data_IF_408374921403
#
_entry.id   IF_408374921403
#
_cell.length_a   1.000
_cell.length_b   1.000
_cell.length_c   1.000
_cell.angle_alpha   90.00
_cell.angle_beta   90.00
_cell.angle_gamma   90.00
#
_symmetry.space_group_name_H-M   'P 1'
#
loop_
_entity.id
_entity.type
_entity.pdbx_description
1 polymer ?
#
# COMPACT_ATOMS: atom_id res chain seq x y z
N UNK A 1 3.41 12.27 2.10
CA UNK A 1 2.52 12.90 2.46
C UNK A 1 2.35 14.59 1.59
N UNK A 2 1.50 14.38 0.61
CA UNK A 2 0.67 15.54 0.07
C UNK A 2 -0.08 16.44 1.29
N UNK A 3 -0.13 17.87 1.17
CA UNK A 3 -0.84 18.62 2.02
C UNK A 3 -2.05 18.83 1.38
N UNK A 4 -3.46 18.80 1.92
CA UNK A 4 -4.51 18.96 1.30
C UNK A 4 -4.56 20.14 0.97
N UNK A 5 -4.86 19.99 -0.82
CA UNK A 5 -5.55 21.38 -1.22
C UNK A 5 -6.55 21.57 -1.73
N UNK A 6 -7.59 22.19 -2.31
CA UNK A 6 -8.83 22.85 -2.07
C UNK A 6 -9.30 22.71 -3.75
N UNK A 7 -10.87 21.37 -3.33
CA UNK A 7 -11.78 21.63 -4.91
C UNK A 7 -10.78 22.48 -5.88
N UNK A 8 -10.35 21.58 -7.12
CA UNK A 8 -11.40 21.13 -8.50
C UNK A 8 -10.09 20.13 -8.66
N UNK A 9 -10.87 19.14 -9.85
CA UNK A 9 -10.75 18.09 -10.29
C UNK A 9 -8.94 17.47 -10.52
N UNK A 10 -8.81 16.35 -9.87
CA UNK A 10 -7.86 15.42 -10.18
C UNK A 10 -7.06 14.58 -9.01
N UNK A 11 -7.26 14.95 -7.75
CA UNK A 11 -6.50 14.71 -6.58
C UNK A 11 -6.99 13.22 -6.54
N UNK A 12 -6.45 12.16 -6.88
CA UNK A 12 -6.36 10.51 -6.75
C UNK A 12 -6.04 10.45 -5.44
N UNK A 13 -6.46 10.46 -4.10
CA UNK A 13 -5.80 10.53 -3.29
C UNK A 13 -5.98 9.20 -2.41
N UNK A 14 -4.63 8.74 -2.69
CA UNK A 14 -4.38 6.87 -2.86
C UNK A 14 -2.86 6.42 -3.17
N UNK A 15 -2.28 5.46 -2.26
CA UNK A 15 -1.29 5.16 -2.63
C UNK A 15 -0.46 5.03 -4.13
N UNK A 16 0.13 5.74 -4.13
CA UNK A 16 1.23 5.71 -5.64
C UNK A 16 2.12 4.71 -6.40
N UNK A 17 3.04 3.93 -4.73
CA UNK A 17 3.96 2.79 -5.00
C UNK A 17 4.08 2.23 -2.96
N UNK A 18 4.18 1.64 -3.26
CA UNK A 18 5.02 0.47 -2.14
C UNK A 18 6.26 0.08 -2.10
N UNK A 19 7.00 0.04 -1.74
CA UNK A 19 8.53 -0.47 -1.14
C UNK A 19 8.78 -1.35 -0.26
N UNK A 20 9.21 -2.51 -0.33
CA UNK A 20 9.55 -3.62 1.28
C UNK A 20 11.22 -3.86 1.13
N UNK A 21 11.63 -3.54 1.95
CA UNK A 21 13.08 -4.15 2.52
C UNK A 21 13.56 -5.36 2.64
N UNK A 22 14.38 -6.34 2.38
CA UNK A 22 14.23 -7.67 2.10
C UNK A 22 15.26 -7.97 3.43
N UNK A 23 15.65 -9.06 3.77
CA UNK A 23 16.43 -9.18 4.93
C UNK A 23 17.50 -9.49 4.47
N UNK A 24 18.61 -9.69 3.38
CA UNK A 24 19.41 -9.38 2.55
C UNK A 24 19.95 -7.99 2.30
N UNK A 25 19.11 -6.99 2.56
CA UNK A 25 18.92 -5.17 2.12
C UNK A 25 18.43 -5.32 0.67
N UNK A 26 17.76 -6.26 -0.03
CA UNK A 26 17.44 -6.14 -1.26
C UNK A 26 15.57 -4.97 -1.21
N UNK A 27 15.69 -4.01 -2.20
CA UNK A 27 14.87 -3.36 -1.90
C UNK A 27 13.77 -3.58 -3.18
N UNK A 28 12.88 -4.08 -2.81
CA UNK A 28 11.53 -4.23 -4.01
C UNK A 28 10.23 -3.55 -3.74
N UNK A 29 9.86 -2.95 -5.25
CA UNK A 29 8.82 -1.86 -5.10
C UNK A 29 7.69 -2.43 -6.52
N UNK A 30 6.87 -2.09 -6.12
CA UNK A 30 5.82 -1.45 -7.25
C UNK A 30 6.01 -1.03 -8.11
N UNK A 31 5.47 -0.82 -9.19
CA UNK A 31 5.71 -0.04 -10.66
C UNK A 31 5.81 1.74 -9.88
N UNK A 32 6.72 2.29 -9.70
CA UNK A 32 6.74 3.58 -8.95
C UNK A 32 6.10 4.71 -10.30
N UNK A 33 5.27 5.32 -8.73
CA UNK A 33 4.34 6.44 -9.35
C UNK A 33 5.15 7.49 -9.69
N UNK A 34 4.82 8.69 -10.53
CA UNK A 34 5.25 9.88 -10.27
C UNK A 34 5.41 11.29 -9.78
N UNK A 35 4.25 10.61 -8.68
CA UNK A 35 4.02 11.28 -7.70
C UNK A 35 3.93 11.14 -5.95
N UNK A 36 4.53 11.45 -5.55
CA UNK A 36 4.44 12.16 -3.64
C UNK A 36 6.09 11.53 -3.04
N UNK A 37 6.19 11.81 -1.70
CA UNK A 37 7.33 11.27 -1.27
C UNK A 37 7.55 10.27 -0.89
N UNK A 38 8.54 9.00 -0.65
CA UNK A 38 9.04 8.10 0.60
C UNK A 38 8.76 8.33 1.65
N UNK A 39 8.18 7.22 2.47
CA UNK A 39 8.39 7.16 4.36
C UNK A 39 9.30 6.34 4.71
N UNK A 40 9.81 6.87 5.62
CA UNK A 40 10.91 6.11 6.37
C UNK A 40 10.53 4.60 6.31
N UNK A 41 11.19 3.30 6.02
CA UNK A 41 11.15 2.05 6.20
C UNK A 41 10.77 2.17 7.87
N UNK A 42 9.77 0.77 7.63
CA UNK A 42 9.07 0.27 9.43
C UNK A 42 9.65 -1.42 9.24
N UNK A 43 10.12 -1.35 10.41
CA UNK A 43 10.55 -3.02 10.64
C UNK A 43 10.08 -3.59 11.87
N UNK A 44 9.92 -5.18 11.69
CA UNK A 44 9.24 -5.62 12.85
C UNK A 44 10.63 -5.63 13.74
N UNK A 45 9.82 -5.43 14.79
CA UNK A 45 11.29 -5.41 16.05
C UNK A 45 11.48 -7.29 16.43
N UNK A 46 10.22 -7.80 16.04
CA UNK A 46 11.10 -9.39 15.85
C UNK A 46 10.74 -10.48 14.82
N UNK A 47 11.44 -10.69 13.65
CA UNK A 47 10.68 -11.74 12.57
C UNK A 47 10.54 -10.89 11.38
N UNK A 48 9.64 -11.47 10.61
CA UNK A 48 9.09 -10.91 9.78
C UNK A 48 7.74 -10.28 9.26
N UNK A 49 7.36 -9.80 8.33
CA UNK A 49 5.52 -9.13 8.04
C UNK A 49 5.07 -10.63 7.48
N UNK A 50 4.13 -11.09 8.08
CA UNK A 50 3.40 -11.97 7.73
C UNK A 50 2.11 -12.53 6.96
N UNK A 51 1.07 -10.68 7.66
CA UNK A 51 -0.33 -10.59 7.18
C UNK A 51 -0.07 -9.23 6.78
N UNK A 52 -1.11 -8.32 6.19
CA UNK A 52 -1.32 -7.35 5.46
C UNK A 52 -2.76 -7.03 5.52
N UNK A 53 -3.36 -5.63 5.94
CA UNK A 53 -4.44 -4.98 5.84
C UNK A 53 -4.66 -3.98 5.07
N UNK A 54 -5.65 -3.75 4.24
CA UNK A 54 -5.65 -2.55 3.15
C UNK A 54 -6.28 -1.51 3.60
N UNK A 55 -6.38 0.16 4.27
CA UNK A 55 -7.33 0.99 3.84
C UNK A 55 -8.04 1.58 2.70
N UNK A 56 -9.25 1.10 2.37
CA UNK A 56 -9.66 1.69 0.86
C UNK A 56 -10.19 2.43 1.33
N UNK A 57 -9.98 4.00 0.07
CA UNK A 57 -11.47 4.83 -0.05
C UNK A 57 -11.63 4.24 -1.03
N UNK A 58 -13.34 4.64 -0.96
CA UNK A 58 -14.34 4.52 -1.94
C UNK A 58 -15.22 5.80 -2.29
N UNK A 59 -14.53 5.89 -3.76
CA UNK A 59 -14.98 7.32 -4.97
C UNK A 59 -16.59 7.01 -4.81
N UNK A 60 -16.98 7.92 -3.69
CA UNK A 60 -19.23 8.00 -4.53
C UNK A 60 -19.13 8.88 -5.73
N UNK A 61 -18.70 8.19 -6.69
CA UNK A 61 -18.81 9.29 -8.08
C UNK A 61 -19.45 7.98 -9.08
N UNK A 62 -19.79 8.47 -10.65
CA UNK A 62 -20.53 7.83 -11.58
C UNK A 62 -19.37 6.68 -11.86
N UNK A 63 -18.30 6.55 -11.58
CA UNK A 63 -17.34 5.19 -11.48
C UNK A 63 -17.00 5.15 -10.42
N UNK A 64 -17.64 3.75 -9.66
CA UNK A 64 -17.08 2.99 -8.55
C UNK A 64 -15.59 3.17 -8.62
N UNK A 65 -14.84 3.91 -7.99
CA UNK A 65 -13.12 4.31 -8.12
C UNK A 65 -12.65 3.86 -6.56
N UNK A 66 -11.93 2.99 -7.09
CA UNK A 66 -11.57 2.25 -5.17
C UNK A 66 -9.81 2.71 -5.14
N UNK A 67 -9.72 3.30 -3.94
CA UNK A 67 -8.26 3.15 -4.21
C UNK A 67 -7.85 2.72 -2.87
N UNK A 68 -6.21 2.16 -2.82
CA UNK A 68 -6.04 1.81 -1.60
C UNK A 68 -5.16 3.78 -1.01
N UNK A 69 -5.80 3.57 0.01
CA UNK A 69 -5.43 5.19 0.98
C UNK A 69 -3.98 4.98 1.64
N UNK A 70 -3.98 3.91 2.51
CA UNK A 70 -3.32 3.13 3.95
C UNK A 70 -3.02 1.51 3.56
N UNK A 71 -1.74 1.34 4.28
CA UNK A 71 -1.87 -0.10 4.77
C UNK A 71 -0.93 -0.51 6.04
N UNK A 72 -1.70 -1.43 7.14
CA UNK A 72 -0.99 -2.02 7.72
C UNK A 72 -0.05 -3.52 7.76
N UNK A 73 0.71 -3.81 8.28
CA UNK A 73 1.40 -5.22 8.23
C UNK A 73 1.04 -5.83 9.51
N UNK A 74 1.28 -7.10 9.97
CA UNK A 74 1.32 -7.81 11.25
C UNK A 74 2.70 -8.31 11.06
N UNK A 75 3.41 -8.59 11.96
CA UNK A 75 4.59 -8.96 12.27
C UNK A 75 4.27 -10.29 12.87
N UNK A 76 5.51 -11.44 12.58
CA UNK A 76 5.46 -12.59 13.31
C UNK A 76 4.75 -12.72 14.59
N UNK A 77 5.76 -11.94 15.36
CA UNK A 77 5.70 -12.12 16.90
C UNK A 77 3.98 -11.19 17.49
N UNK A 78 3.54 -10.33 16.50
CA UNK A 78 1.83 -9.86 16.80
C UNK A 78 2.02 -8.47 16.96
N UNK A 79 2.94 -7.91 16.67
CA UNK A 79 3.36 -6.32 16.48
C UNK A 79 2.55 -5.62 15.03
N UNK A 80 1.93 -4.73 15.00
CA UNK A 80 1.59 -4.07 13.87
C UNK A 80 2.24 -2.71 13.65
N UNK A 81 2.37 -2.49 12.47
CA UNK A 81 2.81 -1.68 12.03
C UNK A 81 2.41 -1.07 10.86
N UNK A 82 1.82 0.13 11.05
CA UNK A 82 0.74 1.29 10.18
C UNK A 82 1.68 2.12 9.25
N UNK A 83 1.20 2.29 7.58
CA UNK A 83 1.97 3.05 6.91
C UNK A 83 1.76 4.48 7.44
N UNK A 84 2.38 5.34 7.19
CA UNK A 84 2.46 6.88 7.85
C UNK A 84 2.36 7.93 6.67
N UNK A 85 1.19 7.36 5.68
CA UNK A 85 1.08 8.07 4.43
C UNK A 85 0.10 8.44 4.77
N UNK A 86 -1.33 8.69 4.89
CA UNK A 86 -2.62 9.04 5.07
C UNK A 86 -3.05 8.54 6.57
N UNK A 87 -3.63 9.35 7.40
CA UNK A 87 -4.78 9.04 8.86
C UNK A 87 -6.17 8.80 7.95
N UNK A 88 -5.58 6.84 7.67
CA UNK A 88 -6.68 5.76 7.69
C UNK A 88 -8.03 5.65 8.71
N UNK A 89 -9.47 6.23 9.08
CA UNK A 89 -9.73 5.31 10.05
C UNK A 89 -10.19 3.68 10.27
N UNK A 90 -10.39 3.68 8.96
CA UNK A 90 -10.72 1.73 9.31
C UNK A 90 -9.98 1.47 8.19
N UNK A 91 -9.19 0.05 8.64
CA UNK A 91 -8.97 -1.25 7.88
C UNK A 91 -9.60 -1.96 7.47
N UNK A 92 -9.48 -2.83 6.19
CA UNK A 92 -10.48 -3.84 5.86
C UNK A 92 -9.99 -4.93 6.38
N UNK A 93 -10.48 -6.25 6.29
CA UNK A 93 -10.11 -7.59 6.99
C UNK A 93 -8.71 -7.84 6.50
N UNK A 94 -7.74 -8.73 7.41
CA UNK A 94 -6.72 -8.96 7.04
C UNK A 94 -6.50 -10.10 6.51
N UNK A 95 -5.56 -9.96 5.66
CA UNK A 95 -5.15 -11.12 4.77
C UNK A 95 -4.70 -12.63 5.76
N UNK A 96 -4.98 -13.52 4.93
CA UNK A 96 -4.69 -14.70 5.51
C UNK A 96 -2.51 -14.48 5.73
N UNK A 97 -2.14 -15.30 7.18
CA UNK A 97 -0.94 -15.16 7.44
C UNK A 97 -0.61 -16.02 6.27
N UNK A 98 0.65 -15.56 6.02
CA UNK A 98 2.17 -16.51 5.65
C UNK A 98 2.25 -17.64 6.45
N UNK A 99 1.61 -19.12 6.41
CA UNK A 99 1.91 -19.96 7.31
C UNK A 99 3.01 -20.31 7.27
N UNK A 100 3.91 -20.32 5.97
CA UNK A 100 5.25 -21.05 6.14
C UNK A 100 6.03 -19.66 6.07
N UNK A 101 7.12 -19.20 6.48
CA UNK A 101 7.96 -18.09 6.34
C UNK A 101 7.48 -16.60 6.10
N UNK A 102 7.40 -16.11 5.53
CA UNK A 102 7.20 -14.25 5.36
C UNK A 102 6.90 -13.51 4.05
N UNK A 103 6.44 -12.77 4.00
CA UNK A 103 6.35 -11.48 3.11
C UNK A 103 6.97 -11.31 2.36
N UNK A 104 7.78 -11.64 0.93
CA UNK A 104 8.93 -11.44 0.65
C UNK A 104 8.75 -11.22 -0.76
N UNK A 105 7.58 -10.55 -1.58
CA UNK A 105 7.30 -10.37 -2.61
C UNK A 105 6.11 -9.69 -2.82
N UNK A 106 5.76 -8.78 -3.69
CA UNK A 106 4.50 -7.65 -3.89
C UNK A 106 4.25 -7.36 -5.24
N UNK A 107 3.11 -7.18 -5.31
CA UNK A 107 2.36 -7.55 -6.75
C UNK A 107 1.20 -6.24 -6.60
N UNK A 108 1.30 -4.53 -7.38
CA UNK A 108 -0.01 -4.04 -7.31
C UNK A 108 -0.59 -4.18 -8.29
N UNK A 109 -2.14 -3.59 -8.21
CA UNK A 109 -2.83 -3.25 -9.55
C UNK A 109 -3.28 -1.79 -9.21
N UNK A 110 -2.58 -1.20 -10.51
CA UNK A 110 -2.71 0.07 -10.69
C UNK A 110 -3.85 0.24 -11.47
N UNK A 111 -4.60 1.27 -11.58
CA UNK A 111 -5.45 1.48 -13.02
C UNK A 111 -4.63 1.99 -14.19
N UNK A 112 -5.37 1.50 -15.53
CA UNK A 112 -4.82 1.79 -16.47
C UNK A 112 -5.09 2.98 -16.91
N UNK A 113 -4.18 3.81 -17.51
CA UNK A 113 -4.68 5.10 -18.39
C UNK A 113 -5.56 5.38 -19.13
N UNK A 114 -6.75 5.53 -18.74
CA UNK A 114 -7.50 6.18 -19.66
C UNK A 114 -7.42 7.35 -20.68
N UNK A 115 -6.54 7.29 -21.54
CA UNK A 115 -6.12 8.77 -22.37
C UNK A 115 -4.74 9.35 -21.72
N UNK A 116 -5.02 10.82 -21.96
CA UNK A 116 -3.76 11.68 -21.91
C UNK A 116 -4.36 12.60 -20.26
N UNK A 117 -4.00 11.76 -19.42
CA UNK A 117 -4.02 12.38 -18.11
C UNK A 117 -3.45 10.37 -16.84
N UNK A 118 -2.73 10.96 -16.39
CA UNK A 118 -1.99 10.76 -15.05
C UNK A 118 -2.62 10.08 -14.08
N UNK A 119 -2.88 9.02 -14.00
CA UNK A 119 -3.47 8.32 -12.60
C UNK A 119 -3.19 7.23 -12.16
N UNK A 120 -1.86 7.07 -11.55
CA UNK A 120 -1.49 5.72 -11.23
C UNK A 120 -1.77 5.42 -9.80
N UNK A 121 -2.78 5.16 -9.35
CA UNK A 121 -3.31 4.94 -8.12
C UNK A 121 -3.79 3.80 -7.84
N UNK A 122 -2.62 2.51 -7.08
CA UNK A 122 -3.23 1.18 -6.44
C UNK A 122 -3.97 1.28 -6.50
N UNK A 123 -5.18 -0.11 -6.98
CA UNK A 123 -6.33 -0.24 -6.61
C UNK A 123 -5.76 -1.41 -5.78
N UNK A 124 -5.81 -2.49 -5.83
CA UNK A 124 -5.42 -3.69 -5.23
C UNK A 124 -3.96 -4.36 -4.99
N UNK A 125 -3.36 -4.61 -4.13
CA UNK A 125 -2.35 -5.29 -4.01
C UNK A 125 -2.48 -7.11 -3.46
N UNK A 126 -1.29 -7.28 -4.04
CA UNK A 126 -0.67 -9.30 -3.45
C UNK A 126 0.31 -9.04 -2.66
N UNK A 127 0.76 -9.54 -1.70
CA UNK A 127 1.93 -10.08 -1.05
C UNK A 127 2.05 -11.44 -1.55
N UNK A 128 3.35 -11.73 -2.03
CA UNK A 128 3.62 -13.48 -1.98
C UNK A 128 4.51 -13.52 -0.24
N UNK A 129 4.66 -15.25 -0.20
CA UNK A 129 4.67 -15.93 0.95
C UNK A 129 5.80 -16.74 0.40
N UNK A 130 7.25 -16.68 1.17
CA UNK A 130 8.41 -17.83 0.58
C UNK A 130 9.00 -17.68 1.66
N UNK A 131 9.57 -19.17 2.14
CA UNK A 131 10.07 -19.79 3.35
C UNK A 131 11.29 -19.32 2.92
#
# INVERSE_FOLDING_TARGET
MQPTQTIWTDDTGGLNSIRLECTDGTIIETKSGRWGNWTEFQECPIGNFVSFSLNMVEFKGLLDDKAVNNIQFSCKEGTILMGTSHNGQKFGPWSKHCRIGSICGIQAKTEEVQGRGDDATIRDMKFLCCV
#
